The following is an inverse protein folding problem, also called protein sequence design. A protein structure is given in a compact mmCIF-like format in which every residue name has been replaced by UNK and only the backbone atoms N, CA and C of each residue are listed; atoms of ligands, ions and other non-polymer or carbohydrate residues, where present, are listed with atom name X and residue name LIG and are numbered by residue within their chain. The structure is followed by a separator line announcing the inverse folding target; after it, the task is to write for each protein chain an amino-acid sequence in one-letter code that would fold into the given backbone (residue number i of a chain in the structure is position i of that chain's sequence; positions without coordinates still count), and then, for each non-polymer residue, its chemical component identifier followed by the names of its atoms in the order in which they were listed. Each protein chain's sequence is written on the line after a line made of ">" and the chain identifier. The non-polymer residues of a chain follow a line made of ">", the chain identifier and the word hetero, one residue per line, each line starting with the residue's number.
data_IF_157374654838
#
_entry.id   IF_157374654838
#
_cell.length_a   1.000
_cell.length_b   1.000
_cell.length_c   1.000
_cell.angle_alpha   90.00
_cell.angle_beta   90.00
_cell.angle_gamma   90.00
#
_symmetry.space_group_name_H-M   'P 1'
#
loop_
_entity.id
_entity.type
_entity.pdbx_description
1 polymer ?
#
# COMPACT_ATOMS: atom_id res chain seq x y z
N UNK A 1 -2.49 -26.05 -24.77
CA UNK A 1 -4.07 -26.77 -24.91
C UNK A 1 -5.09 -25.55 -25.91
N UNK A 2 -5.55 -26.24 -27.14
CA UNK A 2 -6.42 -25.85 -27.51
C UNK A 2 -7.83 -25.42 -26.25
N UNK A 3 -8.60 -24.15 -26.39
CA UNK A 3 -9.22 -23.92 -25.27
C UNK A 3 -10.77 -23.73 -26.46
N UNK A 4 -11.41 -24.94 -26.38
CA UNK A 4 -12.59 -25.31 -26.77
C UNK A 4 -13.95 -23.81 -26.88
N UNK A 5 -14.26 -23.46 -27.95
CA UNK A 5 -15.27 -22.37 -27.04
C UNK A 5 -16.27 -23.23 -26.47
N UNK A 6 -16.54 -24.48 -26.44
CA UNK A 6 -17.45 -24.62 -25.59
C UNK A 6 -17.55 -25.24 -24.04
N UNK A 7 -15.93 -25.25 -23.71
CA UNK A 7 -15.58 -25.08 -22.20
C UNK A 7 -15.65 -23.37 -21.26
N UNK A 8 -15.76 -23.09 -20.31
CA UNK A 8 -15.86 -22.37 -19.67
C UNK A 8 -14.24 -21.78 -19.98
N UNK A 9 -13.86 -20.55 -20.09
CA UNK A 9 -12.77 -19.90 -20.58
C UNK A 9 -12.50 -18.06 -20.08
N UNK A 10 -11.31 -18.03 -19.86
CA UNK A 10 -11.12 -16.31 -19.67
C UNK A 10 -11.47 -15.70 -20.83
N UNK A 11 -11.98 -14.31 -20.87
CA UNK A 11 -12.37 -13.71 -22.15
C UNK A 11 -10.92 -13.68 -23.08
N UNK A 12 -9.88 -13.46 -22.28
CA UNK A 12 -8.47 -13.56 -23.34
C UNK A 12 -8.31 -14.61 -24.14
N UNK A 13 -9.36 -15.72 -23.75
CA UNK A 13 -9.35 -17.17 -24.54
C UNK A 13 -9.98 -17.61 -25.39
N UNK A 14 -10.82 -16.51 -25.77
CA UNK A 14 -12.47 -16.65 -26.00
C UNK A 14 -11.95 -17.14 -27.60
N UNK A 15 -12.55 -17.86 -28.49
CA UNK A 15 -12.40 -17.91 -29.56
C UNK A 15 -13.19 -17.39 -30.68
N UNK A 16 -14.46 -17.40 -29.90
CA UNK A 16 -15.50 -17.20 -30.55
C UNK A 16 -15.71 -15.36 -30.80
N UNK A 17 -15.12 -14.76 -29.55
CA UNK A 17 -14.94 -13.32 -29.66
C UNK A 17 -13.40 -13.13 -28.93
N UNK A 18 -12.73 -12.98 -30.23
CA UNK A 18 -11.27 -12.30 -30.46
C UNK A 18 -10.56 -11.22 -29.10
N UNK A 19 -9.78 -11.59 -29.03
CA UNK A 19 -9.35 -10.75 -27.61
C UNK A 19 -8.37 -9.64 -28.51
N UNK A 20 -8.28 -8.68 -28.10
CA UNK A 20 -7.08 -7.20 -28.37
C UNK A 20 -5.82 -7.11 -27.20
N UNK A 21 -5.22 -7.48 -27.51
CA UNK A 21 -4.16 -7.00 -25.93
C UNK A 21 -4.19 -5.84 -26.09
N UNK A 22 -4.51 -4.84 -24.96
CA UNK A 22 -4.34 -3.30 -25.18
C UNK A 22 -3.49 -3.33 -23.53
N UNK A 23 -3.09 -1.76 -23.80
CA UNK A 23 -2.71 -1.40 -22.22
C UNK A 23 -3.76 -0.95 -21.56
N UNK A 24 -5.28 -0.14 -21.92
CA UNK A 24 -5.88 0.09 -21.51
C UNK A 24 -6.85 -0.55 -19.97
N UNK A 25 -6.68 0.04 -19.23
CA UNK A 25 -7.57 -0.45 -17.87
C UNK A 25 -9.20 0.13 -17.82
N UNK A 26 -9.82 0.57 -18.68
CA UNK A 26 -10.90 1.31 -18.30
C UNK A 26 -12.27 0.38 -19.68
N UNK A 27 -12.60 -0.02 -19.29
CA UNK A 27 -13.65 -0.33 -20.22
C UNK A 27 -14.80 0.69 -20.92
N UNK A 28 -14.42 0.50 -22.23
CA UNK A 28 -15.65 1.32 -22.94
C UNK A 28 -16.75 0.56 -23.77
N UNK A 29 -17.66 0.84 -24.04
CA UNK A 29 -18.63 0.12 -24.88
C UNK A 29 -18.30 0.86 -25.93
N UNK A 30 -18.34 -0.36 -27.29
CA UNK A 30 -17.97 -0.46 -28.34
C UNK A 30 -16.21 0.12 -28.80
N UNK A 31 -15.84 -0.03 -27.71
CA UNK A 31 -13.91 -0.78 -28.04
C UNK A 31 -13.43 -1.10 -28.51
N UNK A 32 -12.21 -1.74 -28.17
CA UNK A 32 -11.28 -2.64 -28.95
C UNK A 32 -11.95 -3.83 -29.03
N UNK A 33 -13.23 -4.22 -28.96
CA UNK A 33 -14.41 -5.60 -29.18
C UNK A 33 -13.77 -6.14 -27.75
N UNK A 34 -13.29 -6.01 -26.46
CA UNK A 34 -12.61 -6.95 -25.72
C UNK A 34 -14.29 -6.63 -24.60
N UNK A 35 -14.71 -6.11 -24.57
CA UNK A 35 -16.36 -6.13 -24.05
C UNK A 35 -17.87 -6.86 -24.66
N UNK A 36 -17.16 -7.67 -25.64
CA UNK A 36 -18.24 -8.70 -26.07
C UNK A 36 -17.77 -9.80 -25.81
N UNK A 37 -18.69 -11.00 -24.92
CA UNK A 37 -18.24 -12.40 -24.56
C UNK A 37 -19.08 -13.10 -25.83
N UNK A 38 -18.81 -14.47 -25.00
CA UNK A 38 -19.66 -15.59 -25.04
C UNK A 38 -19.91 -16.07 -24.03
N UNK A 39 -21.21 -16.60 -23.89
CA UNK A 39 -21.99 -17.30 -22.59
C UNK A 39 -20.93 -18.26 -22.05
N UNK A 40 -19.96 -18.68 -22.55
CA UNK A 40 -18.67 -19.23 -21.41
C UNK A 40 -17.60 -18.64 -20.80
N UNK A 41 -17.81 -17.26 -21.45
CA UNK A 41 -16.67 -16.30 -21.11
C UNK A 41 -16.93 -16.00 -19.61
N UNK A 42 -15.81 -15.58 -18.76
CA UNK A 42 -15.75 -15.75 -17.42
C UNK A 42 -14.61 -14.38 -17.10
N UNK A 43 -15.18 -13.43 -16.37
CA UNK A 43 -14.25 -12.43 -16.04
C UNK A 43 -12.94 -13.52 -14.68
N UNK A 44 -11.58 -12.83 -15.68
CA UNK A 44 -10.85 -13.05 -15.20
C UNK A 44 -10.36 -12.36 -13.78
N UNK A 45 -10.77 -11.44 -13.42
CA UNK A 45 -10.77 -10.64 -11.66
C UNK A 45 -11.62 -11.51 -10.66
N UNK A 46 -12.93 -11.36 -11.32
CA UNK A 46 -14.06 -11.88 -10.03
C UNK A 46 -14.18 -13.84 -10.61
N UNK A 47 -13.77 -14.00 -11.08
CA UNK A 47 -14.00 -15.73 -11.34
C UNK A 47 -15.33 -16.03 -11.50
N UNK A 48 -16.44 -15.37 -11.80
CA UNK A 48 -17.75 -15.24 -12.29
C UNK A 48 -18.35 -15.13 -13.84
N UNK A 49 -19.07 -15.31 -14.37
CA UNK A 49 -19.42 -15.15 -15.63
C UNK A 49 -19.30 -13.96 -16.11
N UNK A 50 -18.79 -13.61 -17.46
CA UNK A 50 -18.72 -12.21 -17.89
C UNK A 50 -20.26 -11.24 -17.55
N UNK A 51 -21.12 -12.14 -18.19
CA UNK A 51 -22.36 -11.33 -17.74
C UNK A 51 -22.80 -10.99 -16.66
N UNK A 52 -22.12 -11.59 -15.70
CA UNK A 52 -22.24 -11.32 -14.27
C UNK A 52 -22.19 -10.60 -13.46
N UNK A 53 -20.54 -10.03 -14.23
CA UNK A 53 -19.19 -9.14 -13.52
C UNK A 53 -19.63 -7.65 -13.80
N UNK A 54 -19.92 -7.35 -12.50
CA UNK A 54 -20.45 -5.73 -12.25
C UNK A 54 -19.25 -5.00 -13.08
N UNK A 55 -17.83 -5.57 -12.51
CA UNK A 55 -16.61 -4.10 -13.19
C UNK A 55 -16.49 -4.68 -14.34
N UNK A 56 -17.63 -5.28 -15.64
CA UNK A 56 -17.11 -5.75 -16.75
C UNK A 56 -16.53 -4.63 -17.89
N UNK A 57 -17.36 -3.71 -17.72
CA UNK A 57 -17.08 -1.96 -18.02
C UNK A 57 -16.62 -1.40 -17.32
N UNK A 58 -16.99 -1.12 -16.14
CA UNK A 58 -16.68 0.11 -15.50
C UNK A 58 -15.22 -0.06 -14.86
N UNK A 59 -14.74 -0.84 -14.54
CA UNK A 59 -13.51 -1.28 -14.19
C UNK A 59 -12.58 -1.82 -15.11
N UNK A 60 -12.91 -2.15 -16.32
CA UNK A 60 -12.33 -2.78 -17.33
C UNK A 60 -12.02 -4.30 -17.42
N UNK A 61 -12.75 -5.34 -16.54
CA UNK A 61 -12.37 -5.94 -16.63
C UNK A 61 -12.30 -6.75 -17.71
N UNK A 62 -13.16 -6.32 -18.85
CA UNK A 62 -13.15 -7.09 -20.50
C UNK A 62 -11.53 -6.77 -20.69
N UNK A 63 -10.34 -6.46 -20.60
CA UNK A 63 -9.37 -6.16 -20.85
C UNK A 63 -8.18 -6.98 -20.08
N UNK A 64 -8.95 -8.11 -18.93
CA UNK A 64 -8.36 -8.51 -18.35
C UNK A 64 -7.71 -9.80 -18.75
N UNK A 65 -6.76 -9.84 -18.48
CA UNK A 65 -5.27 -11.03 -19.16
C UNK A 65 -4.60 -11.48 -18.63
N UNK A 66 -4.50 -12.88 -18.23
CA UNK A 66 -3.18 -13.45 -17.56
C UNK A 66 -1.76 -13.22 -17.65
N UNK A 67 -1.77 -12.40 -18.44
CA UNK A 67 0.04 -12.51 -18.87
C UNK A 67 0.22 -11.39 -18.22
N UNK A 68 -0.47 -9.93 -17.97
CA UNK A 68 -0.50 -8.57 -17.70
C UNK A 68 -0.63 -8.85 -16.41
N UNK A 69 0.50 -8.48 -15.43
CA UNK A 69 0.70 -8.67 -13.87
C UNK A 69 -0.50 -7.63 -13.23
N UNK A 70 -0.67 -6.63 -14.23
CA UNK A 70 -2.05 -5.46 -13.21
C UNK A 70 -3.07 -6.50 -12.83
N UNK A 71 -3.45 -7.27 -13.79
CA UNK A 71 -4.68 -7.90 -13.40
C UNK A 71 -4.43 -9.21 -13.16
N UNK A 72 -3.49 -9.55 -12.79
CA UNK A 72 -2.61 -10.79 -11.50
C UNK A 72 -2.96 -10.06 -10.21
N UNK A 73 -2.64 -9.05 -10.34
CA UNK A 73 -2.76 -8.10 -8.58
C UNK A 73 -4.06 -7.83 -8.25
N UNK A 74 -4.81 -7.32 -9.47
CA UNK A 74 -6.32 -7.10 -9.27
C UNK A 74 -6.75 -8.28 -8.73
N UNK A 75 -6.71 -9.41 -9.51
CA UNK A 75 -7.22 -10.79 -9.01
C UNK A 75 -7.08 -11.41 -7.41
N UNK A 76 -5.79 -10.78 -7.64
CA UNK A 76 -5.37 -11.60 -6.27
C UNK A 76 -6.08 -10.55 -5.27
N UNK A 77 -6.24 -9.57 -5.30
CA UNK A 77 -6.83 -8.10 -4.13
C UNK A 77 -8.23 -9.12 -4.29
N UNK A 78 -8.80 -9.23 -5.12
CA UNK A 78 -10.42 -9.51 -5.04
C UNK A 78 -10.51 -10.63 -4.69
N UNK A 79 -9.35 -11.65 -5.04
CA UNK A 79 -10.27 -13.07 -4.62
C UNK A 79 -9.61 -13.28 -3.05
N UNK A 80 -8.73 -13.04 -2.45
CA UNK A 80 -7.73 -13.01 -1.05
C UNK A 80 -8.95 -11.80 -0.14
N UNK A 81 -10.06 -10.99 -0.71
CA UNK A 81 -10.76 -10.30 0.20
C UNK A 81 -9.95 -9.23 0.68
N UNK A 82 -8.85 -8.66 0.15
CA UNK A 82 -7.56 -8.40 1.38
C UNK A 82 -7.86 -7.06 1.67
N UNK A 83 -9.36 -6.09 0.91
CA UNK A 83 -9.46 -5.24 1.95
C UNK A 83 -11.51 -4.83 1.47
N UNK A 84 -11.74 -5.60 0.17
CA UNK A 84 -13.07 -5.69 0.55
C UNK A 84 -14.26 -5.90 1.32
N UNK A 85 -13.45 -7.08 2.71
CA UNK A 85 -13.87 -6.98 3.53
C UNK A 85 -13.18 -6.05 4.93
N UNK A 86 -11.88 -5.32 4.59
CA UNK A 86 -11.14 -4.81 5.63
C UNK A 86 -12.02 -4.40 6.92
N UNK A 87 -12.09 -4.80 8.41
CA UNK A 87 -12.86 -4.15 9.14
C UNK A 87 -12.29 -3.03 9.74
N UNK A 88 -10.99 -2.34 9.06
CA UNK A 88 -10.85 -1.19 9.27
C UNK A 88 -11.43 0.14 8.39
N UNK A 89 -11.37 -0.39 7.58
CA UNK A 89 -12.30 0.39 6.40
C UNK A 89 -13.11 0.71 7.12
N UNK A 90 -14.52 -0.30 7.28
CA UNK A 90 -16.05 -0.74 7.83
C UNK A 90 -15.72 0.23 9.42
N UNK A 91 -14.62 -0.16 10.26
CA UNK A 91 -15.08 0.53 11.56
C UNK A 91 -14.65 2.14 11.52
N UNK A 92 -13.99 2.38 10.41
CA UNK A 92 -13.19 3.85 10.47
C UNK A 92 -14.87 4.55 9.63
N UNK A 93 -15.90 4.14 8.92
CA UNK A 93 -16.90 4.51 8.35
C UNK A 93 -16.23 5.26 7.17
N UNK A 94 -14.96 4.76 6.56
CA UNK A 94 -14.59 5.15 5.34
C UNK A 94 -15.63 5.60 3.93
N UNK A 95 -15.68 7.20 3.49
CA UNK A 95 -16.46 6.97 2.01
C UNK A 95 -15.81 5.72 1.09
N UNK A 96 -16.55 5.98 -0.07
CA UNK A 96 -16.20 5.31 -1.38
C UNK A 96 -14.84 5.81 -1.58
N UNK A 97 -14.84 7.13 -1.74
CA UNK A 97 -13.35 7.45 -2.09
C UNK A 97 -11.94 7.04 -1.27
N UNK A 98 -12.16 6.88 -0.15
CA UNK A 98 -10.94 6.66 0.67
C UNK A 98 -11.21 5.03 0.40
N UNK A 99 -12.24 4.66 0.92
CA UNK A 99 -11.77 3.44 0.17
C UNK A 99 -11.46 2.73 -1.19
N UNK A 100 -11.04 3.46 -2.20
CA UNK A 100 -11.06 3.19 -3.40
C UNK A 100 -9.85 3.80 -3.59
N UNK A 101 -9.45 4.77 -2.82
CA UNK A 101 -7.39 5.09 -2.65
C UNK A 101 -6.97 3.75 -1.78
N UNK A 102 -7.55 3.34 -0.57
CA UNK A 102 -6.83 2.36 0.12
C UNK A 102 -7.05 0.86 -0.83
N UNK A 103 -7.75 0.61 -1.95
CA UNK A 103 -7.76 -0.39 -2.93
C UNK A 103 -6.98 -0.13 -3.86
N UNK A 104 -6.47 1.18 -4.05
CA UNK A 104 -5.66 1.62 -5.27
C UNK A 104 -4.31 1.29 -4.80
N UNK A 105 -3.54 1.70 -3.64
CA UNK A 105 -2.69 1.42 -2.86
C UNK A 105 -2.37 -0.25 -2.63
N UNK A 106 -3.13 -0.79 -1.83
CA UNK A 106 -2.90 -2.16 -2.22
C UNK A 106 -3.08 -2.80 -3.85
N UNK A 107 -3.06 -2.70 -4.78
CA UNK A 107 -3.08 -3.33 -5.89
C UNK A 107 -2.51 -3.06 -6.39
N UNK A 108 -1.87 -1.42 -6.15
CA UNK A 108 -0.50 -1.42 -6.39
C UNK A 108 1.03 -1.63 -6.05
N UNK A 109 0.46 -1.79 -4.66
CA UNK A 109 1.50 -2.51 -3.91
C UNK A 109 1.40 -4.63 -4.52
N UNK A 110 0.54 -4.75 -4.75
CA UNK A 110 0.43 -6.26 -5.36
C UNK A 110 0.30 -6.73 -6.54
N UNK A 111 1.03 -5.59 -7.58
CA UNK A 111 1.54 -5.38 -8.85
C UNK A 111 3.03 -5.09 -8.71
N UNK A 112 3.38 -4.70 -7.46
CA UNK A 112 4.93 -4.28 -7.22
C UNK A 112 5.91 -5.09 -7.21
N UNK A 113 5.12 -5.89 -6.31
CA UNK A 113 5.27 -7.70 -6.16
C UNK A 113 5.40 -8.57 -6.97
N UNK A 114 4.36 -8.42 -8.26
CA UNK A 114 3.94 -9.45 -9.22
C UNK A 114 6.10 -9.13 -10.43
N UNK A 115 5.62 -7.44 -10.59
CA UNK A 115 6.76 -7.36 -11.21
C UNK A 115 8.26 -7.55 -10.56
N UNK A 116 8.22 -7.60 -9.52
CA UNK A 116 9.34 -7.70 -8.50
C UNK A 116 9.63 -9.44 -8.73
N UNK A 117 8.40 -10.69 -8.87
CA UNK A 117 8.52 -11.60 -9.00
C UNK A 117 9.17 -11.88 -10.34
N UNK A 118 7.98 -11.48 -11.15
CA UNK A 118 8.33 -11.99 -12.55
C UNK A 118 10.46 -11.22 -12.98
N UNK A 119 10.55 -10.73 -12.73
CA UNK A 119 11.78 -10.52 -12.63
C UNK A 119 11.96 -9.40 -14.17
N UNK A 120 13.06 -8.52 -14.64
CA UNK A 120 13.44 -7.77 -15.66
C UNK A 120 14.25 -9.25 -16.03
N UNK A 121 14.27 -9.28 -17.66
CA UNK A 121 15.10 -9.92 -18.67
C UNK A 121 16.49 -9.44 -18.62
N UNK A 122 16.81 -9.85 -18.32
CA UNK A 122 18.96 -9.50 -18.19
C UNK A 122 19.31 -10.21 -19.33
N UNK A 123 21.13 -9.38 -19.60
CA UNK A 123 21.55 -9.79 -21.11
C UNK A 123 21.99 -11.27 -20.47
N UNK A 124 21.81 -12.01 -21.47
CA UNK A 124 22.24 -14.05 -21.46
C UNK A 124 21.00 -14.56 -20.67
N UNK A 125 19.26 -14.05 -20.92
CA UNK A 125 18.41 -14.43 -20.62
C UNK A 125 18.26 -14.81 -18.74
N UNK A 126 19.17 -14.11 -18.26
CA UNK A 126 19.10 -14.17 -16.79
C UNK A 126 17.69 -13.16 -16.33
N UNK A 127 17.21 -13.57 -15.30
CA UNK A 127 15.93 -12.58 -14.62
C UNK A 127 16.49 -11.80 -13.68
N UNK A 128 16.19 -10.79 -13.10
CA UNK A 128 16.91 -10.09 -12.51
C UNK A 128 16.18 -9.28 -11.91
N UNK A 129 15.87 -9.93 -10.44
CA UNK A 129 15.01 -9.38 -9.58
C UNK A 129 15.18 -8.23 -8.78
N UNK A 130 15.04 -6.93 -9.10
CA UNK A 130 15.15 -5.76 -8.11
C UNK A 130 13.71 -5.47 -7.69
N UNK A 131 14.01 -4.90 -6.18
CA UNK A 131 13.03 -4.26 -5.27
C UNK A 131 12.38 -3.11 -5.86
N UNK A 132 12.53 -2.54 -6.71
CA UNK A 132 12.90 -1.33 -7.12
C UNK A 132 10.83 -0.66 -7.24
N UNK A 133 10.58 -1.59 -8.12
CA UNK A 133 8.95 -1.84 -7.86
C UNK A 133 8.30 -1.13 -7.19
N UNK A 134 8.84 -2.49 -5.98
CA UNK A 134 8.32 -2.26 -4.34
C UNK A 134 8.52 -1.00 -3.50
N UNK A 135 9.69 -0.38 -3.92
CA UNK A 135 10.45 0.50 -3.46
C UNK A 135 9.66 1.70 -3.45
N UNK A 136 9.43 1.51 -4.89
CA UNK A 136 8.58 2.80 -6.04
C UNK A 136 7.01 3.33 -5.56
N UNK A 137 6.08 1.73 -5.14
CA UNK A 137 4.98 1.81 -4.88
C UNK A 137 4.68 2.09 -3.21
N UNK A 138 5.77 1.72 -2.39
CA UNK A 138 5.84 2.07 -1.29
C UNK A 138 6.12 3.28 -0.48
N UNK A 139 6.82 4.01 -1.43
CA UNK A 139 7.13 5.70 -1.71
C UNK A 139 6.37 6.56 -2.19
N UNK A 140 5.66 5.80 -3.07
CA UNK A 140 4.13 6.68 -3.60
C UNK A 140 3.57 6.79 -2.55
N UNK A 141 3.00 5.14 -1.91
CA UNK A 141 1.83 5.44 -0.67
C UNK A 141 2.16 6.43 0.36
N UNK A 142 3.94 5.95 0.90
CA UNK A 142 4.04 7.55 1.91
C UNK A 142 3.79 8.40 1.66
N UNK A 143 4.25 8.82 0.27
CA UNK A 143 3.85 9.84 0.21
C UNK A 143 2.69 10.69 0.00
N UNK A 144 1.64 9.93 -0.51
CA UNK A 144 0.01 9.98 -0.39
C UNK A 144 -0.20 10.35 1.16
N UNK A 145 0.35 9.24 2.13
CA UNK A 145 0.36 9.14 3.78
C UNK A 145 0.67 10.65 3.81
N UNK A 146 1.60 11.41 3.58
CA UNK A 146 1.93 12.33 4.32
C UNK A 146 1.20 13.73 3.77
N UNK A 147 0.63 13.58 2.31
CA UNK A 147 -0.24 14.65 1.66
C UNK A 147 -1.72 14.66 2.76
N UNK A 148 -2.09 13.32 2.97
CA UNK A 148 -3.59 12.84 3.81
C UNK A 148 -2.97 13.48 5.27
N UNK A 149 -1.83 13.35 6.44
CA UNK A 149 -1.38 13.99 7.22
C UNK A 149 -1.71 15.31 7.31
N UNK A 150 -1.67 16.23 6.29
CA UNK A 150 -1.62 17.50 6.05
C UNK A 150 -3.02 17.89 6.09
N UNK A 151 -4.01 16.83 5.77
CA UNK A 151 -5.53 17.64 5.05
C UNK A 151 -6.27 17.09 6.77
N UNK A 152 -7.55 17.75 7.30
CA UNK A 152 -8.94 17.69 8.12
C UNK A 152 -9.28 16.31 7.92
N UNK A 153 -9.46 15.39 6.53
CA UNK A 153 -10.04 14.59 6.21
C UNK A 153 -8.84 13.62 6.30
N UNK A 154 -7.67 13.97 6.43
CA UNK A 154 -6.57 13.10 6.71
C UNK A 154 -6.11 11.84 7.38
N UNK A 155 -7.02 11.95 8.90
CA UNK A 155 -6.42 10.81 9.89
C UNK A 155 -7.09 9.27 8.66
N UNK A 156 -8.47 9.72 8.35
CA UNK A 156 -9.49 8.59 8.17
C UNK A 156 -8.30 7.76 6.82
N UNK A 157 -8.34 8.57 5.99
CA UNK A 157 -7.62 8.13 4.65
C UNK A 157 -6.37 7.73 4.36
N UNK A 158 -5.01 8.36 5.85
CA UNK A 158 -4.10 7.88 6.22
C UNK A 158 -3.88 6.65 7.08
N UNK A 159 -4.95 5.96 7.39
CA UNK A 159 -5.23 4.70 8.24
C UNK A 159 -5.54 3.40 6.91
N UNK A 160 -6.48 4.31 6.07
CA UNK A 160 -6.94 3.58 5.22
C UNK A 160 -5.84 2.61 4.26
N UNK A 161 -4.75 4.03 3.73
CA UNK A 161 -3.95 3.76 2.47
C UNK A 161 -2.73 3.33 3.01
N UNK A 162 -3.07 2.99 4.59
CA UNK A 162 -1.86 2.37 5.44
C UNK A 162 -2.53 1.31 5.57
N UNK A 163 -3.68 0.50 5.47
CA UNK A 163 -4.20 -1.02 5.59
C UNK A 163 -3.88 -1.48 4.69
N UNK A 164 -4.11 -0.36 3.35
CA UNK A 164 -3.79 -0.98 2.10
C UNK A 164 -2.64 -1.77 1.85
N UNK A 165 -1.60 -0.61 1.56
CA UNK A 165 -0.31 -1.11 1.51
C UNK A 165 0.47 -2.10 2.71
N UNK A 166 0.21 -1.90 3.91
CA UNK A 166 0.29 -3.22 4.61
C UNK A 166 0.10 -4.69 4.56
N UNK A 167 -1.35 -4.62 3.57
CA UNK A 167 -1.96 -5.68 3.43
C UNK A 167 -1.07 -6.23 2.14
N UNK A 168 -0.83 -5.49 1.45
CA UNK A 168 0.01 -5.90 0.04
C UNK A 168 1.30 -6.32 0.58
N UNK A 169 1.87 -6.04 1.55
CA UNK A 169 3.56 -5.90 1.85
C UNK A 169 2.95 -7.78 2.96
N UNK A 170 2.35 -7.63 3.73
CA UNK A 170 2.09 -8.84 4.46
C UNK A 170 1.67 -10.01 3.51
N UNK A 171 1.20 -9.87 3.24
CA UNK A 171 0.21 -11.36 2.23
C UNK A 171 1.76 -11.41 1.44
N UNK A 172 2.45 -10.52 0.73
CA UNK A 172 3.54 -11.02 -0.19
C UNK A 172 5.02 -10.74 1.00
N UNK A 173 4.99 -12.18 1.60
CA UNK A 173 6.77 -12.12 2.33
C UNK A 173 7.20 -12.32 1.38
N UNK A 174 8.88 -11.80 1.50
CA UNK A 174 9.87 -12.21 1.07
C UNK A 174 10.12 -13.36 1.05
N UNK A 175 10.00 -13.87 -0.35
CA UNK A 175 10.33 -15.35 -0.55
C UNK A 175 12.07 -15.28 -1.67
N UNK A 176 12.96 -15.34 -0.84
CA UNK A 176 14.06 -15.51 -1.48
C UNK A 176 14.01 -17.13 -2.52
N UNK A 177 13.64 -17.83 -1.87
CA UNK A 177 13.32 -19.45 -2.04
C UNK A 177 12.44 -19.91 -3.99
N UNK A 178 12.20 -19.15 -4.33
CA UNK A 178 11.82 -19.32 -5.27
C UNK A 178 12.20 -19.28 -6.81
N UNK A 179 13.61 -18.79 -6.81
CA UNK A 179 14.44 -19.37 -7.65
C UNK A 179 14.59 -20.83 -7.67
N UNK A 180 14.25 -21.64 -8.21
CA UNK A 180 14.79 -23.05 -8.83
C UNK A 180 16.20 -23.17 -9.00
N UNK A 181 16.57 -22.14 -10.12
CA UNK A 181 17.92 -21.83 -11.14
C UNK A 181 18.27 -20.85 -10.35
N UNK A 182 19.01 -20.47 -9.80
CA UNK A 182 20.41 -19.28 -9.25
C UNK A 182 21.11 -19.50 -10.45
N UNK A 183 21.66 -19.67 -11.31
CA UNK A 183 21.83 -19.61 -12.71
C UNK A 183 20.80 -18.83 -13.97
N UNK A 184 19.55 -18.74 -13.66
CA UNK A 184 18.32 -18.31 -14.34
C UNK A 184 17.80 -16.93 -13.55
N UNK A 185 18.18 -16.53 -11.73
CA UNK A 185 17.50 -15.65 -11.46
C UNK A 185 18.69 -15.01 -10.65
N UNK A 186 19.14 -14.13 -10.38
CA UNK A 186 19.55 -13.32 -9.71
C UNK A 186 18.81 -12.43 -9.42
N UNK A 187 18.88 -11.94 -7.73
CA UNK A 187 18.69 -11.27 -7.02
C UNK A 187 19.48 -9.59 -7.03
N UNK A 188 18.97 -7.91 -6.99
CA UNK A 188 19.46 -7.22 -6.81
C UNK A 188 20.20 -6.89 -5.84
N UNK A 189 21.58 -6.41 -5.41
CA UNK A 189 22.12 -5.73 -4.31
C UNK A 189 21.07 -4.88 -3.88
N UNK A 190 21.19 -5.02 -2.49
CA UNK A 190 20.18 -4.65 -1.65
C UNK A 190 18.94 -4.49 -1.21
N UNK A 191 18.23 -5.80 -2.06
CA UNK A 191 16.75 -5.64 -1.95
C UNK A 191 16.11 -6.30 -0.40
N UNK A 192 16.59 -6.98 0.14
CA UNK A 192 16.82 -6.93 1.41
C UNK A 192 16.32 -6.02 2.72
N UNK A 193 17.73 -5.01 1.82
CA UNK A 193 17.72 -3.90 2.95
C UNK A 193 16.65 -2.56 2.50
N UNK A 194 16.83 -2.87 1.71
CA UNK A 194 14.95 -2.33 1.15
C UNK A 194 13.82 -2.60 1.25
N UNK A 195 13.66 -4.26 2.09
CA UNK A 195 12.62 -4.94 2.23
C UNK A 195 12.64 -4.09 3.64
N UNK A 196 13.92 -4.49 4.71
CA UNK A 196 13.67 -4.38 5.64
C UNK A 196 13.66 -2.26 6.03
N UNK A 197 14.01 -1.67 5.26
CA UNK A 197 13.51 0.00 5.05
C UNK A 197 11.83 0.23 4.95
N UNK A 198 11.27 -0.47 4.06
CA UNK A 198 9.64 -0.55 4.01
C UNK A 198 9.27 -0.98 5.09
N UNK A 199 9.73 -2.27 5.58
CA UNK A 199 8.57 -2.30 7.14
C UNK A 199 8.66 -1.57 8.13
N UNK A 200 10.38 -1.13 8.54
CA UNK A 200 10.89 -0.07 9.17
C UNK A 200 9.87 1.38 9.00
N UNK A 201 9.18 1.60 7.81
CA UNK A 201 8.69 2.96 7.73
C UNK A 201 7.09 2.71 8.23
N UNK A 202 6.96 1.65 7.64
CA UNK A 202 5.34 1.66 7.78
C UNK A 202 5.30 1.11 9.30
N UNK A 203 5.69 1.08 9.71
CA UNK A 203 6.03 0.87 11.24
C UNK A 203 5.60 2.39 12.07
N UNK A 204 6.92 3.26 11.42
CA UNK A 204 6.61 4.57 11.94
C UNK A 204 5.47 4.96 11.49
N UNK A 205 4.51 5.14 10.20
CA UNK A 205 3.70 5.73 9.46
C UNK A 205 2.54 5.40 10.04
N UNK A 206 2.21 3.98 10.66
CA UNK A 206 1.32 3.39 11.69
C UNK A 206 0.93 4.20 12.74
N UNK A 207 2.74 3.90 13.48
CA UNK A 207 2.45 4.74 14.91
C UNK A 207 2.24 6.64 14.54
N UNK A 208 2.26 7.26 13.93
CA UNK A 208 2.50 8.32 13.20
C UNK A 208 0.85 8.58 13.25
N UNK A 209 0.07 7.36 12.22
CA UNK A 209 -1.26 7.96 12.26
C UNK A 209 -1.81 7.45 13.18
N UNK A 210 -2.22 6.69 14.09
CA UNK A 210 -2.03 6.83 15.36
C UNK A 210 -1.58 7.65 16.21
N UNK A 211 -0.86 8.26 16.66
CA UNK A 211 -0.39 9.28 17.08
C UNK A 211 -1.47 10.72 16.64
N UNK A 212 -1.59 10.80 15.79
CA UNK A 212 -2.62 11.69 15.33
C UNK A 212 -4.20 11.73 15.28
N UNK A 213 -4.24 10.37 15.17
CA UNK A 213 -5.81 9.85 15.03
C UNK A 213 -6.20 9.99 16.75
N UNK A 214 -5.48 9.60 17.31
CA UNK A 214 -5.56 9.57 19.46
C UNK A 214 -6.49 11.26 19.23
N UNK A 215 -5.84 12.10 19.08
CA UNK A 215 -6.52 13.07 19.25
C UNK A 215 -7.77 13.48 18.76
N UNK A 216 -8.17 12.37 17.89
CA UNK A 216 -9.66 12.66 17.34
C UNK A 216 -10.71 11.11 17.76
N UNK A 217 -11.74 10.81 18.09
CA UNK A 217 -12.51 10.31 18.34
C UNK A 217 -12.70 9.09 17.28
N UNK A 218 -11.44 8.14 17.31
CA UNK A 218 -10.95 6.54 16.41
C UNK A 218 -12.14 5.46 17.42
N UNK A 219 -13.06 5.18 16.52
CA UNK A 219 -14.09 3.99 17.30
C UNK A 219 -13.45 2.84 17.93
N UNK A 220 -13.55 2.43 18.56
CA UNK A 220 -12.73 1.17 19.30
C UNK A 220 -12.83 0.39 18.85
N UNK A 221 -13.47 -0.43 18.07
CA UNK A 221 -13.61 -1.29 17.04
C UNK A 221 -12.42 -1.11 16.29
N UNK A 222 -12.05 -0.04 15.50
CA UNK A 222 -11.05 0.54 14.26
C UNK A 222 -9.49 0.27 14.79
N UNK A 223 -9.83 0.49 16.89
CA UNK A 223 -7.99 0.34 17.43
C UNK A 223 -8.10 -1.13 17.30
N UNK A 224 -8.95 -1.93 17.88
CA UNK A 224 -8.96 -3.37 18.25
C UNK A 224 -8.17 -3.89 16.58
N UNK A 225 -8.46 -3.06 15.70
CA UNK A 225 -7.94 -4.08 14.06
C UNK A 225 -6.45 -3.49 14.01
N UNK A 226 -6.25 -2.27 13.90
CA UNK A 226 -5.03 -1.29 14.22
C UNK A 226 -4.18 -2.39 14.79
N UNK A 227 -4.53 -2.68 16.67
CA UNK A 227 -3.47 -3.58 17.45
C UNK A 227 -3.21 -4.21 16.28
N UNK A 228 -3.98 -5.33 15.71
CA UNK A 228 -3.87 -6.31 15.43
C UNK A 228 -3.00 -6.83 13.89
N UNK A 229 -2.95 -5.29 13.28
CA UNK A 229 -2.33 -4.99 11.90
C UNK A 229 -0.84 -4.76 12.56
N UNK A 230 -0.87 -3.83 13.24
CA UNK A 230 0.90 -4.04 13.93
C UNK A 230 1.63 -5.35 14.82
N UNK A 231 0.65 -6.04 15.51
CA UNK A 231 0.96 -7.25 15.65
C UNK A 231 1.35 -8.05 14.29
N UNK A 232 0.81 -8.16 13.68
CA UNK A 232 0.68 -8.89 12.52
C UNK A 232 2.28 -8.72 11.44
N UNK A 233 2.17 -7.34 11.48
CA UNK A 233 3.34 -6.41 10.83
C UNK A 233 4.46 -6.64 11.84
N UNK A 234 4.83 -6.91 13.32
CA UNK A 234 5.80 -6.92 14.17
C UNK A 234 5.88 -8.55 14.19
N UNK A 235 5.48 -8.92 14.45
CA UNK A 235 5.74 -11.01 14.31
C UNK A 235 6.28 -11.34 12.89
N UNK A 236 6.18 -10.31 11.69
CA UNK A 236 6.41 -10.54 10.15
C UNK A 236 8.04 -10.46 10.36
N UNK A 237 7.99 -9.14 10.56
CA UNK A 237 9.37 -8.42 10.65
C UNK A 237 10.60 -9.09 11.28
N UNK A 238 9.63 -9.63 12.70
CA UNK A 238 10.95 -10.32 13.58
C UNK A 238 11.54 -11.75 12.97
N UNK A 239 9.93 -12.14 12.18
CA UNK A 239 10.59 -13.26 11.65
C UNK A 239 11.41 -13.33 10.60
N UNK A 240 10.86 -12.35 9.34
CA UNK A 240 11.84 -12.23 8.45
C UNK A 240 13.18 -11.64 8.27
N UNK A 241 13.78 -10.83 9.57
CA UNK A 241 14.38 -10.08 9.61
C UNK A 241 15.75 -11.08 10.51
N UNK A 242 15.23 -12.04 11.23
CA UNK A 242 15.86 -13.23 11.92
C UNK A 242 16.69 -13.94 10.87
N UNK A 243 15.49 -14.30 9.96
CA UNK A 243 16.13 -15.02 9.04
C UNK A 243 17.61 -15.56 8.14
N UNK A 244 17.69 -13.88 8.04
CA UNK A 244 18.67 -13.18 7.05
C UNK A 244 19.84 -12.76 7.89
N UNK A 245 20.23 -12.64 9.07
CA UNK A 245 21.47 -11.50 9.58
C UNK A 245 22.02 -12.50 10.89
N UNK A 246 23.24 -12.62 10.97
CA UNK A 246 23.97 -13.07 12.14
C UNK A 246 23.52 -11.90 13.36
N UNK A 247 23.18 -10.87 12.89
CA UNK A 247 23.14 -9.31 13.91
C UNK A 247 21.41 -9.31 13.67
N UNK A 248 21.26 -9.45 15.13
CA UNK A 248 19.45 -8.77 15.16
C UNK A 248 19.53 -7.35 15.09
N UNK A 249 18.52 -6.70 14.12
CA UNK A 249 18.35 -5.78 13.87
C UNK A 249 17.11 -5.09 15.21
N UNK A 250 17.97 -3.97 15.25
CA UNK A 250 17.28 -3.47 16.60
C UNK A 250 16.15 -2.92 16.08
N UNK A 251 14.92 -4.13 15.86
CA UNK A 251 13.66 -3.20 15.78
C UNK A 251 13.13 -2.10 16.83
N UNK A 252 12.26 -0.89 16.17
CA UNK A 252 11.64 -0.15 16.94
C UNK A 252 10.70 -1.09 17.58
N UNK A 253 10.20 -1.81 18.68
CA UNK A 253 9.22 -2.31 19.61
C UNK A 253 7.88 -1.30 19.47
N UNK A 254 7.13 -2.14 18.18
CA UNK A 254 5.49 -1.89 17.98
C UNK A 254 4.83 -2.32 19.18
N UNK A 255 5.42 -2.39 20.31
CA UNK A 255 4.73 -2.85 21.52
C UNK A 255 3.97 -1.89 22.15
N UNK A 256 4.54 -0.52 22.80
CA UNK A 256 4.09 0.16 22.79
C UNK A 256 2.68 0.96 22.32
N UNK A 257 2.55 0.70 20.99
CA UNK A 257 1.45 1.74 19.59
C UNK A 257 0.64 0.35 19.71
N UNK A 258 0.60 -0.78 19.59
CA UNK A 258 0.09 -2.27 19.80
C UNK A 258 -0.70 -1.55 21.58
N UNK A 259 -0.23 -1.41 22.60
CA UNK A 259 -0.42 -1.68 24.04
C UNK A 259 -1.77 0.00 24.07
N UNK A 260 -1.19 1.03 23.07
CA UNK A 260 -2.47 1.85 23.02
C UNK A 260 -3.24 1.93 22.58
N UNK A 261 -3.20 0.62 20.94
CA UNK A 261 -4.90 0.70 20.19
C UNK A 261 -5.40 -0.39 21.21
N UNK A 262 -4.74 -1.29 22.40
CA UNK A 262 -5.44 -2.37 23.07
C UNK A 262 -6.07 -1.59 24.42
N UNK A 263 -5.53 -0.41 25.32
CA UNK A 263 -6.27 0.04 26.20
C UNK A 263 -6.65 1.32 26.23
N UNK A 264 -7.08 1.81 24.75
CA UNK A 264 -7.75 2.92 24.21
C UNK A 264 -6.36 4.20 24.69
N UNK A 265 -6.75 5.45 23.99
CA UNK A 265 -5.91 6.72 24.39
C UNK A 265 -5.61 7.17 25.65
N UNK A 266 -6.06 6.57 26.63
CA UNK A 266 -5.97 6.98 28.18
C UNK A 266 -4.79 5.87 28.42
N UNK A 267 -4.07 5.16 27.80
CA UNK A 267 -2.89 4.31 28.33
C UNK A 267 -1.40 5.68 28.99
N UNK A 268 -0.98 5.54 30.52
CA UNK A 268 -0.19 6.52 30.42
C UNK A 268 1.09 6.28 29.64
N UNK A 269 1.40 5.17 29.19
CA UNK A 269 2.86 5.74 28.12
C UNK A 269 2.20 6.16 26.91
N UNK A 270 1.24 6.44 26.46
CA UNK A 270 0.79 7.48 25.78
C UNK A 270 0.76 8.81 25.60
N UNK A 271 -0.05 9.27 26.77
CA UNK A 271 -0.11 10.56 27.64
C UNK A 271 1.61 10.73 27.32
N UNK A 272 2.44 10.23 28.14
CA UNK A 272 3.90 9.88 28.49
C UNK A 272 4.54 10.35 26.81
N UNK A 273 4.35 9.21 26.11
CA UNK A 273 4.65 9.89 24.31
C UNK A 273 4.48 11.31 24.69
N UNK A 274 3.03 11.83 24.10
CA UNK A 274 2.88 13.15 24.04
C UNK A 274 3.09 13.79 24.57
N UNK A 275 3.37 13.70 25.66
CA UNK A 275 4.01 15.10 27.09
C UNK A 275 5.26 14.95 26.91
N UNK A 276 6.15 13.75 26.00
CA UNK A 276 7.76 14.01 26.13
C UNK A 276 8.40 13.42 26.75
N UNK A 277 7.28 12.55 28.19
CA UNK A 277 7.52 12.14 29.37
C UNK A 277 7.96 10.73 29.81
N UNK A 278 7.74 10.22 28.51
CA UNK A 278 7.86 8.70 28.59
C UNK A 278 9.68 8.08 28.77
N UNK A 279 9.92 7.35 30.37
CA UNK A 279 11.08 7.43 30.39
C UNK A 279 11.28 5.44 30.57
N UNK A 280 9.99 4.83 30.17
CA UNK A 280 10.41 3.32 29.58
C UNK A 280 10.65 2.96 28.55
N UNK A 281 10.60 3.79 27.42
CA UNK A 281 11.71 3.97 26.02
C UNK A 281 12.88 3.09 26.20
N UNK A 282 13.06 2.50 25.37
CA UNK A 282 14.39 2.23 25.02
C UNK A 282 15.20 3.72 24.47
N UNK A 283 16.17 4.47 24.43
CA UNK A 283 16.82 5.52 23.98
C UNK A 283 16.28 5.56 22.43
N UNK A 284 16.44 4.84 21.77
CA UNK A 284 15.94 4.85 20.50
C UNK A 284 14.74 4.52 19.91
N UNK A 285 13.77 4.11 20.40
CA UNK A 285 12.63 4.64 20.45
C UNK A 285 11.65 5.59 20.91
N UNK A 286 12.13 6.37 21.77
CA UNK A 286 12.12 7.77 22.51
C UNK A 286 12.68 8.77 20.90
N UNK A 287 13.66 8.22 20.32
CA UNK A 287 14.31 8.74 19.82
C UNK A 287 13.81 9.19 18.47
N UNK A 288 13.13 7.64 18.21
CA UNK A 288 12.25 8.00 17.25
C UNK A 288 10.93 8.25 16.88
N UNK A 289 10.26 8.10 18.15
CA UNK A 289 9.11 8.92 18.04
C UNK A 289 9.00 10.58 18.54
N UNK A 290 9.99 10.83 19.07
CA UNK A 290 10.80 12.16 19.42
C UNK A 290 10.85 13.34 18.37
N UNK A 291 11.62 11.83 17.01
CA UNK A 291 12.04 13.01 15.95
C UNK A 291 10.32 13.05 14.83
N UNK A 292 9.99 11.91 14.94
CA UNK A 292 8.42 11.65 14.28
C UNK A 292 7.38 12.56 14.73
N UNK A 293 7.71 13.33 15.98
CA UNK A 293 6.77 14.34 16.92
C UNK A 293 7.24 15.37 16.12
N UNK A 294 8.56 15.70 16.03
CA UNK A 294 9.65 16.56 16.08
C UNK A 294 9.31 17.65 14.07
N UNK A 295 9.48 15.84 13.27
CA UNK A 295 8.99 15.85 12.06
C UNK A 295 7.76 16.81 11.98
N UNK A 296 6.78 15.95 12.56
CA UNK A 296 4.95 16.38 12.43
C UNK A 296 4.75 18.09 12.67
N UNK A 297 5.74 18.22 13.98
CA UNK A 297 5.47 19.62 14.49
C UNK A 297 6.35 20.36 13.47
N UNK A 298 7.03 20.18 12.98
CA UNK A 298 8.38 20.91 12.08
C UNK A 298 7.59 21.40 10.79
N UNK A 299 7.01 20.23 10.44
CA UNK A 299 6.20 20.46 9.26
C UNK A 299 4.51 21.50 9.41
N UNK A 300 4.10 20.98 10.82
CA UNK A 300 3.03 21.93 11.09
C UNK A 300 2.85 23.66 11.27
N UNK A 301 4.46 23.22 11.90
CA UNK A 301 5.11 24.65 11.90
C UNK A 301 5.47 25.33 10.28
N UNK A 302 5.68 24.83 9.52
CA UNK A 302 6.10 25.24 8.28
C UNK A 302 4.95 25.46 7.27
N UNK A 303 3.88 25.05 7.95
CA UNK A 303 2.32 25.19 7.37
C UNK A 303 1.96 26.12 7.68
N UNK A 304 1.62 26.31 9.31
CA UNK A 304 1.15 27.37 9.78
C UNK A 304 2.28 28.58 9.47
N UNK A 305 3.25 28.91 9.31
CA UNK A 305 4.41 29.97 8.49
C UNK A 305 3.94 30.24 7.21
N UNK A 306 3.69 29.47 6.42
CA UNK A 306 3.42 29.70 4.96
C UNK A 306 2.06 29.79 4.87
N UNK A 307 1.35 29.21 5.65
CA UNK A 307 -0.51 29.85 5.83
C UNK A 307 -0.39 31.30 6.47
N UNK A 308 0.30 31.68 7.68
CA UNK A 308 0.52 33.30 8.32
C UNK A 308 1.27 34.02 7.05
N UNK A 309 2.36 33.31 6.41
CA UNK A 309 2.73 34.81 5.20
C UNK A 309 2.26 35.05 4.32
N UNK A 310 0.93 33.90 3.74
CA UNK A 310 -0.41 34.16 2.64
C UNK A 310 -0.62 35.18 3.58
N UNK A 311 -1.48 35.23 4.67
CA UNK A 311 -2.65 35.97 5.02
C UNK A 311 -2.36 37.02 5.51
N UNK A 312 -0.86 37.07 5.79
CA UNK A 312 -0.02 38.64 6.07
C UNK A 312 0.01 39.04 5.01
N UNK A 313 0.27 38.98 4.04
CA UNK A 313 1.45 40.12 2.64
C UNK A 313 0.32 39.83 1.62
N UNK A 314 -1.05 38.96 1.00
CA UNK A 314 -2.27 39.36 0.51
C UNK A 314 -1.11 39.02 -1.43
N UNK A 315 -0.29 38.55 -1.29
CA UNK A 315 -0.18 37.81 -2.84
C UNK A 315 0.30 36.33 -2.95
N UNK A 316 -1.20 35.61 -3.51
CA UNK A 316 -1.54 34.61 -3.89
C UNK A 316 -0.54 33.55 -4.40
N UNK A 317 0.52 34.82 -5.35
CA UNK A 317 1.61 34.61 -6.42
C UNK A 317 2.15 33.99 -6.31
N UNK A 318 3.25 34.39 -5.29
CA UNK A 318 4.27 34.31 -4.92
C UNK A 318 4.65 33.09 -3.81
N UNK A 319 3.59 32.56 -2.92
CA UNK A 319 3.36 31.50 -2.15
C UNK A 319 3.20 30.13 -3.02
N UNK A 320 2.11 31.00 -4.07
CA UNK A 320 1.75 29.48 -5.36
C UNK A 320 3.39 29.13 -5.72
N UNK A 321 4.10 30.26 -6.70
CA UNK A 321 5.65 30.06 -6.75
C UNK A 321 6.86 29.39 -5.97
N UNK A 322 6.61 29.31 -4.45
CA UNK A 322 7.14 29.00 -3.58
C UNK A 322 6.89 27.30 -3.37
N UNK A 323 5.55 27.24 -3.42
CA UNK A 323 4.76 26.29 -3.84
C UNK A 323 5.59 25.08 -4.69
N UNK A 324 5.14 25.41 -5.94
CA UNK A 324 5.71 25.13 -7.30
C UNK A 324 7.56 24.91 -7.52
N UNK A 325 7.94 25.86 -6.62
CA UNK A 325 9.49 25.50 -6.76
C UNK A 325 9.72 24.49 -6.24
N UNK A 326 9.30 24.39 -4.51
CA UNK A 326 9.33 22.92 -3.67
C UNK A 326 8.85 21.73 -4.43
N UNK A 327 7.72 21.79 -5.34
CA UNK A 327 7.56 20.69 -6.17
C UNK A 327 8.00 20.38 -7.23
N UNK A 328 9.08 21.07 -7.77
CA UNK A 328 10.21 20.95 -8.81
C UNK A 328 11.65 20.56 -8.40
N UNK A 329 12.08 20.13 -6.99
CA UNK A 329 13.41 19.46 -6.68
C UNK A 329 13.32 18.26 -6.34
N UNK A 330 12.66 17.19 -6.33
CA UNK A 330 12.39 15.88 -6.20
C UNK A 330 11.90 15.19 -7.51
N UNK A 331 12.60 15.81 -8.40
CA UNK A 331 12.58 15.95 -9.76
C UNK A 331 11.35 15.96 -10.87
#
# INVERSE_FOLDING_TARGET
>A
GTFSADLPHPRAHCQAKPFQVTRERVGVEGGHGNEAFCDNCFCFVCDTRASECQGWLHVGHCHANESDPFWKALRQFTRTDMLSNSPLLQALGCDEQVQTEAHTSCVNGLLAFHCYRSGDLGQGGVYTHSFQHVTDAASASMKAIIGHLSDPRGPRTTLAVLDGITSAVVVNTWRPGASQDPKKHKWGAGTYNSYAAIIEQLEKYWVLAIVRTSTRSVPPPALAVMAQRLRTLSDFARKELSAGRTQPIAHVPLTHAISACERGWKHPVMVAILEGQCTDLSQREAQTLQRARLHLLEHAQRWKEAYHYAIFHGRVAKSLAYIVRAGRHAD
#
